data_IF_132553544962
#
_entry.id   IF_132553544962
#
_cell.length_a   1.000
_cell.length_b   1.000
_cell.length_c   1.000
_cell.angle_alpha   90.00
_cell.angle_beta   90.00
_cell.angle_gamma   90.00
#
_symmetry.space_group_name_H-M   'P 1'
#
loop_
_entity.id
_entity.type
_entity.pdbx_description
1 polymer ?
#
# COMPACT_ATOMS: atom_id res chain seq x y z
N UNK A 1 17.76 2.17 22.84
CA UNK A 1 16.92 1.01 22.00
C UNK A 1 16.43 1.34 21.05
N UNK A 2 16.87 1.85 19.58
CA UNK A 2 15.95 2.50 18.48
C UNK A 2 15.44 1.49 17.93
N UNK A 3 14.08 1.75 17.19
CA UNK A 3 13.44 0.87 16.91
C UNK A 3 13.50 0.03 15.74
N UNK A 4 14.55 0.41 15.13
CA UNK A 4 15.42 -0.57 13.72
C UNK A 4 15.73 -2.00 14.28
N UNK A 5 15.70 -2.41 15.66
CA UNK A 5 16.15 -4.02 16.16
C UNK A 5 14.49 -4.61 15.90
N UNK A 6 13.38 -3.87 15.15
CA UNK A 6 12.21 -4.94 15.35
C UNK A 6 11.33 -5.11 14.25
N UNK A 7 12.31 -4.98 12.67
CA UNK A 7 11.94 -5.69 11.69
C UNK A 7 12.62 -7.07 11.37
N UNK A 8 12.16 -8.01 11.33
CA UNK A 8 12.98 -9.31 10.78
C UNK A 8 13.62 -8.94 9.45
N UNK A 9 15.20 -9.06 9.24
CA UNK A 9 15.70 -8.22 8.63
C UNK A 9 14.78 -8.28 6.50
N UNK A 10 14.29 -7.38 6.45
CA UNK A 10 13.96 -6.94 5.29
C UNK A 10 14.73 -7.24 3.72
N UNK A 11 14.27 -8.74 3.09
CA UNK A 11 15.30 -8.72 2.02
C UNK A 11 15.05 -8.33 0.62
N UNK A 12 13.89 -8.45 0.50
CA UNK A 12 13.32 -7.64 -0.64
C UNK A 12 11.71 -7.92 -0.78
N UNK A 13 11.46 -7.00 -1.59
CA UNK A 13 9.99 -6.87 -1.84
C UNK A 13 9.57 -6.93 -3.49
N UNK A 14 8.33 -7.75 -3.52
CA UNK A 14 7.78 -6.90 -5.12
C UNK A 14 5.95 -6.85 -5.26
N UNK A 15 5.72 -5.80 -5.75
CA UNK A 15 4.29 -5.87 -5.65
C UNK A 15 3.98 -6.17 -7.30
N UNK A 16 2.32 -6.31 -7.04
CA UNK A 16 2.01 -6.47 -8.24
C UNK A 16 -0.08 -6.24 -8.40
N UNK A 17 -0.12 -5.67 -9.42
CA UNK A 17 -1.87 -5.26 -9.30
C UNK A 17 -2.47 -6.58 -9.77
N UNK A 18 -3.54 -6.68 -9.09
CA UNK A 18 -4.34 -7.88 -9.11
C UNK A 18 -5.67 -7.29 -9.42
N UNK A 19 -7.04 -8.66 -9.71
CA UNK A 19 -8.29 -8.22 -10.08
C UNK A 19 -8.36 -6.60 -10.67
N UNK A 20 -7.80 -7.33 -11.85
CA UNK A 20 -8.11 -6.17 -12.41
C UNK A 20 -7.27 -4.62 -12.31
N UNK A 21 -6.25 -4.52 -11.54
CA UNK A 21 -5.65 -3.44 -10.57
C UNK A 21 -6.52 -2.62 -9.84
N UNK A 22 -7.73 -3.47 -8.99
CA UNK A 22 -8.18 -3.12 -7.78
C UNK A 22 -8.11 -3.27 -6.67
N UNK A 23 -6.37 -4.08 -6.56
CA UNK A 23 -5.82 -4.61 -5.68
C UNK A 23 -4.50 -4.70 -5.89
N UNK A 24 -3.47 -4.65 -5.15
CA UNK A 24 -2.05 -4.99 -4.59
C UNK A 24 -1.71 -6.12 -3.76
N UNK A 25 -0.82 -6.42 -4.85
CA UNK A 25 -0.18 -7.55 -3.71
C UNK A 25 1.02 -7.80 -3.18
N UNK A 26 2.03 -7.39 -2.21
CA UNK A 26 3.25 -7.49 -2.35
C UNK A 26 3.35 -8.60 -1.72
N UNK A 27 4.42 -8.95 -1.76
CA UNK A 27 4.98 -9.97 -1.64
C UNK A 27 6.55 -9.82 -0.60
N UNK A 28 6.97 -9.80 0.68
CA UNK A 28 7.72 -9.53 1.18
C UNK A 28 9.00 -10.93 1.34
N UNK A 29 10.49 -10.98 0.72
CA UNK A 29 11.20 -12.00 1.77
C UNK A 29 12.33 -11.50 2.74
N UNK A 30 11.89 -11.54 3.98
CA UNK A 30 12.54 -11.49 5.11
C UNK A 30 13.51 -12.94 5.92
N UNK A 31 14.48 -12.37 6.84
CA UNK A 31 15.43 -13.20 7.27
C UNK A 31 14.68 -13.33 8.86
N UNK A 32 14.53 -14.58 8.97
CA UNK A 32 14.11 -14.71 10.30
C UNK A 32 15.03 -14.59 11.35
N UNK A 33 15.16 -13.74 12.68
CA UNK A 33 15.98 -13.43 13.82
C UNK A 33 16.46 -15.04 13.78
N UNK A 34 17.39 -15.50 14.97
CA UNK A 34 17.72 -16.34 15.72
C UNK A 34 19.09 -16.72 14.79
N UNK A 35 19.56 -18.02 15.84
CA UNK A 35 21.40 -17.93 15.30
C UNK A 35 21.06 -19.17 13.98
N UNK A 36 20.81 -18.99 13.69
CA UNK A 36 20.29 -20.16 11.95
C UNK A 36 19.35 -19.18 11.19
N UNK A 37 19.56 -18.25 10.52
CA UNK A 37 18.30 -17.22 9.54
C UNK A 37 18.29 -17.95 8.51
N UNK A 38 16.39 -18.53 8.58
CA UNK A 38 15.97 -18.74 7.25
C UNK A 38 15.47 -17.48 6.41
N UNK A 39 15.02 -18.26 5.42
CA UNK A 39 14.83 -17.10 4.67
C UNK A 39 12.51 -17.18 4.74
N UNK A 40 12.08 -16.16 5.05
CA UNK A 40 10.35 -16.37 5.01
C UNK A 40 9.89 -15.17 4.01
N UNK A 41 8.86 -16.28 3.30
CA UNK A 41 7.97 -15.42 2.63
C UNK A 41 6.80 -15.00 3.29
N UNK A 42 6.17 -13.55 3.49
CA UNK A 42 5.07 -13.27 3.65
C UNK A 42 4.19 -12.88 2.33
N UNK A 43 3.12 -12.03 2.51
CA UNK A 43 2.15 -11.75 1.67
C UNK A 43 1.28 -10.95 2.52
N UNK A 44 1.36 -9.38 1.82
CA UNK A 44 -0.28 -8.59 2.10
C UNK A 44 -0.77 -7.91 1.18
N UNK A 45 -2.08 -7.87 0.93
CA UNK A 45 -2.76 -7.49 0.18
C UNK A 45 -3.55 -6.33 0.54
N UNK A 46 -3.60 -5.27 -0.19
CA UNK A 46 -4.78 -4.06 -0.12
C UNK A 46 -5.33 -3.90 -0.94
N UNK A 47 -6.23 -3.54 -0.51
CA UNK A 47 -7.73 -3.89 -1.92
C UNK A 47 -7.88 -2.13 -2.12
N UNK A 48 -8.30 -1.67 -3.52
CA UNK A 48 -8.64 -0.24 -3.59
C UNK A 48 -10.23 -0.44 -3.44
N UNK A 49 -11.03 0.49 -3.13
CA UNK A 49 -11.98 0.56 -3.29
C UNK A 49 -12.78 0.84 -4.98
N UNK A 50 -13.83 0.24 -5.40
CA UNK A 50 -14.39 0.07 -7.19
C UNK A 50 -14.59 1.46 -7.49
N UNK A 51 -15.06 2.32 -6.14
CA UNK A 51 -15.38 3.12 -6.06
C UNK A 51 -14.20 4.04 -5.59
N UNK A 52 -13.26 4.45 -6.74
CA UNK A 52 -11.84 5.14 -6.51
C UNK A 52 -12.81 6.49 -6.56
N UNK A 53 -13.37 6.91 -5.38
CA UNK A 53 -13.39 8.36 -5.22
C UNK A 53 -12.45 9.04 -4.47
N UNK A 54 -11.86 10.16 -4.92
CA UNK A 54 -10.83 10.40 -4.25
C UNK A 54 -11.19 10.98 -3.20
N UNK A 55 -10.30 11.17 -1.95
CA UNK A 55 -10.47 11.98 -1.01
C UNK A 55 -11.53 13.34 -0.78
N UNK A 56 -12.72 12.89 0.09
CA UNK A 56 -13.61 13.70 -0.01
C UNK A 56 -13.16 15.67 -0.06
N UNK A 57 -12.09 15.99 0.71
CA UNK A 57 -11.39 17.06 0.54
C UNK A 57 -11.01 17.26 -0.72
N UNK A 58 -10.17 16.23 -1.62
CA UNK A 58 -9.89 16.60 -2.84
C UNK A 58 -10.92 16.78 -3.77
N UNK A 59 -12.44 15.63 -3.78
CA UNK A 59 -13.51 15.96 -4.23
C UNK A 59 -14.21 17.56 -4.24
N UNK A 60 -14.64 18.20 -2.96
CA UNK A 60 -14.84 19.33 -2.76
C UNK A 60 -14.74 20.38 -2.66
N UNK A 61 -13.06 20.77 -3.12
CA UNK A 61 -12.34 21.59 -4.16
C UNK A 61 -12.46 21.75 -5.49
N UNK A 62 -13.00 20.26 -5.96
CA UNK A 62 -13.32 20.67 -7.61
C UNK A 62 -15.05 20.72 -7.76
N UNK A 63 -15.90 20.41 -6.85
CA UNK A 63 -17.14 20.63 -7.27
C UNK A 63 -17.37 22.32 -6.83
N UNK A 64 -16.80 22.64 -5.87
CA UNK A 64 -17.01 24.39 -6.06
C UNK A 64 -16.36 25.22 -7.32
N UNK A 65 -15.65 24.52 -8.25
CA UNK A 65 -15.26 25.01 -9.40
C UNK A 65 -16.08 25.19 -10.11
N UNK A 66 -16.98 24.22 -10.62
CA UNK A 66 -18.23 23.77 -11.76
C UNK A 66 -19.19 25.61 -11.43
N UNK A 67 -19.29 25.75 -10.22
CA UNK A 67 -20.26 26.81 -10.44
C UNK A 67 -20.15 27.94 -10.93
N UNK A 68 -19.09 28.39 -10.90
CA UNK A 68 -18.26 30.09 -10.97
C UNK A 68 -18.37 30.15 -12.39
N UNK A 69 -18.50 29.17 -13.46
CA UNK A 69 -18.46 29.41 -14.65
C UNK A 69 -19.99 29.86 -15.44
N UNK A 70 -21.01 29.95 -14.62
CA UNK A 70 -22.15 30.43 -15.46
C UNK A 70 -22.65 31.46 -15.08
N UNK A 71 -22.20 31.97 -15.51
CA UNK A 71 -22.73 33.88 -16.31
C UNK A 71 -21.98 34.37 -17.38
#
# INVERSE_FOLDING_TARGET
MTAANKVNYLVGATSRFIAGRNAVQTVYWRTSSGPNPRMLKTKRTCEFDRNQQAPQSVRMQNYNRTFINKE
#
